data_IF_671055292467
#
_entry.id   IF_671055292467
#
_cell.length_a   1.000
_cell.length_b   1.000
_cell.length_c   1.000
_cell.angle_alpha   90.00
_cell.angle_beta   90.00
_cell.angle_gamma   90.00
#
_symmetry.space_group_name_H-M   'P 1'
#
loop_
_entity.id
_entity.type
_entity.pdbx_description
1 polymer ?
#
# COMPACT_ATOMS: atom_id res chain seq x y z
N UNK A 1 -60.42 72.48 5.02
CA UNK A 1 -59.95 72.63 6.07
C UNK A 1 -59.78 70.49 5.99
N UNK A 2 -58.21 70.00 5.08
CA UNK A 2 -58.35 68.87 5.26
C UNK A 2 -57.48 67.87 6.08
N UNK A 3 -58.00 66.65 6.78
CA UNK A 3 -57.63 66.01 7.54
C UNK A 3 -56.55 64.94 6.72
N UNK A 4 -55.10 65.48 7.58
CA UNK A 4 -54.37 64.01 6.78
C UNK A 4 -54.30 62.83 8.01
N UNK A 5 -54.72 61.67 7.16
CA UNK A 5 -54.38 60.43 7.96
C UNK A 5 -53.33 59.86 7.91
N UNK A 6 -52.55 59.96 9.04
CA UNK A 6 -51.28 58.99 9.04
C UNK A 6 -51.39 57.73 9.99
N UNK A 7 -51.47 56.52 9.33
CA UNK A 7 -51.35 55.50 9.13
C UNK A 7 -49.65 54.89 9.50
N UNK A 8 -49.79 54.38 10.88
CA UNK A 8 -48.97 54.40 11.81
C UNK A 8 -49.02 52.20 10.73
N UNK A 9 -47.59 52.14 10.32
CA UNK A 9 -47.56 50.82 10.32
C UNK A 9 -46.98 50.13 11.64
N UNK A 10 -47.71 49.33 12.02
CA UNK A 10 -47.67 48.34 13.44
C UNK A 10 -47.06 46.82 12.40
N UNK A 11 -45.84 46.85 12.56
CA UNK A 11 -44.75 45.78 12.07
C UNK A 11 -45.08 44.91 13.48
N UNK A 12 -45.63 43.61 13.14
CA UNK A 12 -46.20 42.53 14.50
C UNK A 12 -44.72 42.06 15.14
N UNK A 13 -44.54 42.36 16.08
CA UNK A 13 -43.78 42.13 16.50
C UNK A 13 -43.19 40.60 16.78
N UNK A 14 -44.00 39.67 16.64
CA UNK A 14 -43.96 38.03 16.06
C UNK A 14 -43.46 37.72 14.60
N UNK A 15 -43.44 38.71 13.95
CA UNK A 15 -42.23 38.36 12.72
C UNK A 15 -41.31 38.61 12.70
N UNK A 16 -40.52 39.52 13.23
CA UNK A 16 -39.73 39.69 13.41
C UNK A 16 -38.41 39.07 14.38
N UNK A 17 -39.24 37.84 15.60
CA UNK A 17 -39.25 37.11 16.25
C UNK A 17 -38.66 35.53 15.50
N UNK A 18 -39.91 35.40 14.53
CA UNK A 18 -39.36 34.51 13.53
C UNK A 18 -38.43 34.30 12.58
N UNK A 19 -38.60 35.45 11.96
CA UNK A 19 -37.21 35.98 10.75
C UNK A 19 -35.90 35.58 11.37
N UNK A 20 -35.52 35.90 13.04
CA UNK A 20 -34.37 35.76 14.05
C UNK A 20 -34.36 34.41 14.38
N UNK A 21 -35.08 33.89 14.58
CA UNK A 21 -34.91 32.54 14.74
C UNK A 21 -34.53 31.41 13.80
N UNK A 22 -35.33 31.66 12.37
CA UNK A 22 -34.91 31.34 11.04
C UNK A 22 -33.52 30.94 10.84
N UNK A 23 -33.00 32.43 10.86
CA UNK A 23 -31.64 32.80 10.71
C UNK A 23 -30.50 32.23 11.61
N UNK A 24 -30.98 31.85 12.66
CA UNK A 24 -30.03 31.31 13.88
C UNK A 24 -30.36 29.50 13.73
N UNK A 25 -30.98 28.49 12.71
CA UNK A 25 -30.97 27.63 12.08
C UNK A 25 -30.40 27.18 10.74
N UNK A 26 -29.91 28.58 10.31
CA UNK A 26 -29.68 28.30 9.21
C UNK A 26 -27.85 28.49 9.14
N UNK A 27 -27.69 29.14 10.32
CA UNK A 27 -25.97 29.25 10.38
C UNK A 27 -24.94 28.10 11.02
N UNK A 28 -26.44 26.76 11.63
CA UNK A 28 -25.77 25.77 12.18
C UNK A 28 -24.94 24.94 11.36
N UNK A 29 -25.10 24.83 9.85
CA UNK A 29 -25.10 24.18 8.85
C UNK A 29 -23.50 24.13 8.10
N UNK A 30 -23.42 25.39 8.31
CA UNK A 30 -21.89 26.39 7.59
C UNK A 30 -20.39 26.04 8.38
N UNK A 31 -20.29 25.28 9.41
CA UNK A 31 -19.25 25.18 10.18
C UNK A 31 -18.80 23.90 10.58
N UNK A 32 -19.13 22.78 10.27
CA UNK A 32 -18.18 22.04 10.21
C UNK A 32 -17.09 22.06 9.32
N UNK A 33 -15.82 22.39 9.85
CA UNK A 33 -14.86 21.97 9.45
C UNK A 33 -15.10 20.61 8.89
N UNK A 34 -14.86 20.44 7.35
CA UNK A 34 -14.53 19.69 6.60
C UNK A 34 -13.20 19.30 6.78
N UNK A 35 -12.40 18.17 7.79
CA UNK A 35 -11.41 17.97 7.77
C UNK A 35 -11.34 16.69 6.49
N UNK A 36 -10.77 17.78 5.42
CA UNK A 36 -10.74 17.48 4.67
C UNK A 36 -8.86 16.21 5.42
N UNK A 37 -9.34 15.19 6.21
CA UNK A 37 -8.50 14.43 6.06
C UNK A 37 -8.29 13.80 4.62
N UNK A 38 -6.84 14.63 4.02
CA UNK A 38 -6.23 14.40 2.88
C UNK A 38 -6.14 12.91 3.07
N UNK A 39 -6.81 12.02 2.34
CA UNK A 39 -7.17 10.82 1.69
C UNK A 39 -5.63 10.29 1.17
N UNK A 40 -4.36 10.39 2.24
CA UNK A 40 -2.89 10.28 2.22
C UNK A 40 -3.53 8.58 2.20
N UNK A 41 -3.48 8.01 1.32
CA UNK A 41 -3.35 6.42 0.69
C UNK A 41 -2.47 5.79 1.89
N UNK A 42 -2.69 5.08 3.44
CA UNK A 42 -1.58 4.75 4.15
C UNK A 42 -1.82 3.41 4.21
N UNK A 43 -2.10 2.54 3.70
CA UNK A 43 -2.41 1.38 3.16
C UNK A 43 -3.49 0.32 4.32
N UNK A 44 -3.85 -0.48 3.77
CA UNK A 44 -4.65 -1.19 5.14
C UNK A 44 -4.56 -1.89 6.00
N UNK A 45 -4.68 -1.81 7.04
CA UNK A 45 -4.35 -2.70 8.26
C UNK A 45 -4.81 -3.78 8.00
N UNK A 46 -4.03 -4.86 8.34
CA UNK A 46 -4.24 -6.28 8.81
C UNK A 46 -3.84 -6.59 10.19
N UNK A 47 -4.68 -7.85 10.69
CA UNK A 47 -4.06 -7.87 11.73
C UNK A 47 -4.35 -9.63 11.66
N UNK A 48 -3.92 -10.24 10.92
CA UNK A 48 -3.94 -11.81 10.65
C UNK A 48 -2.66 -12.26 10.64
N UNK A 49 -2.34 -14.11 11.32
CA UNK A 49 -1.24 -14.50 11.30
C UNK A 49 -0.30 -14.74 9.27
N UNK A 50 0.35 -14.34 9.30
CA UNK A 50 1.06 -14.50 7.98
C UNK A 50 1.09 -16.07 7.84
N UNK A 51 0.70 -16.30 6.35
CA UNK A 51 0.72 -17.88 5.75
C UNK A 51 2.41 -18.26 5.61
N UNK A 52 2.80 -19.44 6.04
CA UNK A 52 4.25 -19.84 5.99
C UNK A 52 4.43 -19.94 4.70
N UNK A 53 5.56 -20.77 3.83
CA UNK A 53 5.80 -20.92 2.77
C UNK A 53 7.37 -21.58 3.11
N UNK A 54 7.94 -22.24 1.98
CA UNK A 54 8.53 -22.99 1.56
C UNK A 54 9.31 -22.64 0.11
N UNK A 55 10.23 -21.86 0.01
CA UNK A 55 10.87 -21.52 -1.41
C UNK A 55 12.02 -21.66 -1.92
N UNK A 56 12.65 -21.12 -2.93
CA UNK A 56 13.77 -21.16 -3.03
C UNK A 56 14.57 -19.90 -3.69
N UNK A 57 15.20 -19.39 -2.84
CA UNK A 57 15.93 -17.90 -3.67
C UNK A 57 16.44 -18.27 -4.40
N UNK A 58 17.16 -16.71 -5.27
CA UNK A 58 17.93 -16.42 -6.47
C UNK A 58 19.07 -17.25 -6.32
N UNK A 59 19.71 -17.74 -4.94
CA UNK A 59 21.33 -18.11 -5.03
C UNK A 59 20.96 -20.02 -4.75
N UNK A 60 19.43 -20.08 -4.52
CA UNK A 60 19.79 -21.91 -4.88
C UNK A 60 19.29 -22.19 -3.42
N UNK A 61 19.76 -21.36 -2.40
CA UNK A 61 19.25 -21.84 -1.35
C UNK A 61 17.39 -21.80 -1.18
N UNK A 62 17.05 -22.76 -0.08
CA UNK A 62 15.73 -22.47 0.72
C UNK A 62 15.76 -21.82 2.04
N UNK A 63 14.57 -21.67 1.85
CA UNK A 63 13.94 -20.51 2.09
C UNK A 63 12.26 -20.19 2.73
N UNK A 64 12.74 -20.48 4.15
CA UNK A 64 11.12 -20.26 4.81
C UNK A 64 10.54 -18.67 5.36
N UNK A 65 9.77 -18.62 5.63
CA UNK A 65 8.88 -17.28 6.09
C UNK A 65 9.78 -17.33 7.42
N UNK A 66 8.79 -18.29 8.37
CA UNK A 66 9.08 -18.77 9.38
C UNK A 66 10.58 -18.61 9.72
N UNK A 67 11.91 -18.89 9.07
CA UNK A 67 13.32 -17.95 9.11
C UNK A 67 13.73 -17.18 9.92
N UNK A 68 13.01 -15.94 8.97
CA UNK A 68 12.74 -14.89 9.75
C UNK A 68 11.87 -14.51 11.10
N UNK A 69 11.53 -15.21 11.85
CA UNK A 69 11.40 -14.29 13.26
C UNK A 69 11.88 -13.78 13.96
N UNK A 70 11.05 -13.10 14.71
CA UNK A 70 12.24 -11.53 15.04
C UNK A 70 12.31 -10.65 14.06
N UNK A 71 12.02 -10.80 12.97
CA UNK A 71 12.38 -9.48 11.92
C UNK A 71 11.09 -9.29 11.39
N UNK A 72 10.92 -7.80 10.98
CA UNK A 72 9.98 -7.46 10.02
C UNK A 72 10.28 -7.69 8.78
N UNK A 73 9.10 -8.08 8.02
CA UNK A 73 9.30 -9.11 6.51
C UNK A 73 8.65 -7.89 5.51
N UNK A 74 8.86 -7.22 4.44
CA UNK A 74 8.64 -6.34 3.71
C UNK A 74 8.84 -7.63 2.01
N UNK A 75 7.21 -8.08 2.55
CA UNK A 75 6.92 -9.46 1.26
C UNK A 75 6.08 -8.60 0.32
N UNK A 76 6.40 -9.08 -1.18
CA UNK A 76 6.00 -7.85 -2.49
C UNK A 76 6.04 -9.79 -3.53
N UNK A 77 5.00 -9.81 -4.56
CA UNK A 77 4.71 -10.37 -5.54
C UNK A 77 5.27 -9.74 -6.85
N UNK A 78 6.33 -10.71 -7.58
CA UNK A 78 6.91 -10.23 -9.15
C UNK A 78 6.93 -10.76 -10.05
N UNK A 79 6.49 -10.54 -11.13
CA UNK A 79 6.85 -11.12 -12.47
C UNK A 79 8.16 -10.83 -12.80
N UNK A 80 8.89 -12.03 -12.47
CA UNK A 80 10.26 -11.98 -12.98
C UNK A 80 10.86 -11.43 -14.44
N UNK A 81 10.19 -11.53 -15.64
CA UNK A 81 9.95 -10.66 -16.86
C UNK A 81 9.29 -9.21 -16.69
N UNK A 82 8.80 -8.81 -15.94
CA UNK A 82 8.11 -7.54 -16.24
C UNK A 82 8.93 -6.55 -16.24
N UNK A 83 8.24 -5.62 -17.43
CA UNK A 83 9.44 -4.01 -18.01
C UNK A 83 8.87 -3.29 -17.60
N UNK A 84 7.54 -2.92 -16.99
CA UNK A 84 6.86 -1.81 -16.48
C UNK A 84 6.62 -1.71 -15.56
N UNK A 85 5.91 -1.75 -14.35
CA UNK A 85 5.35 -1.86 -12.72
C UNK A 85 6.19 -2.25 -11.61
N UNK A 86 6.88 -3.47 -12.08
CA UNK A 86 7.66 -4.11 -11.05
C UNK A 86 8.69 -3.56 -10.25
N UNK A 87 10.28 -2.53 -11.78
CA UNK A 87 11.07 -2.31 -11.34
C UNK A 87 11.09 -0.79 -10.74
N UNK A 88 9.52 -0.40 -10.82
CA UNK A 88 9.05 1.02 -10.64
C UNK A 88 9.05 0.87 -8.72
N UNK A 89 8.47 -0.99 -8.62
CA UNK A 89 8.21 -1.24 -7.28
C UNK A 89 9.99 -1.27 -6.21
N UNK A 90 10.30 -1.96 -7.60
CA UNK A 90 11.79 -1.86 -6.73
C UNK A 90 12.68 -1.12 -6.63
N UNK A 91 12.76 0.08 -7.60
CA UNK A 91 13.07 1.55 -6.96
C UNK A 91 12.82 1.64 -5.54
N UNK A 92 11.13 1.67 -5.39
CA UNK A 92 10.85 2.34 -4.22
C UNK A 92 11.24 1.36 -2.81
N UNK A 93 11.35 -0.21 -3.00
CA UNK A 93 11.93 -0.70 -2.08
C UNK A 93 13.28 -0.44 -1.28
N UNK A 94 14.44 -0.61 -2.53
CA UNK A 94 15.54 0.08 -2.50
C UNK A 94 15.70 1.58 -1.83
N UNK A 95 14.70 2.33 -1.97
CA UNK A 95 14.73 3.59 -1.50
C UNK A 95 14.65 3.72 -0.19
N UNK A 96 13.66 2.94 0.34
CA UNK A 96 13.20 2.41 1.50
C UNK A 96 14.11 2.00 2.51
N UNK A 97 14.98 1.01 2.09
CA UNK A 97 16.04 0.00 2.38
C UNK A 97 17.00 1.49 2.45
N UNK A 98 17.17 1.92 1.82
CA UNK A 98 18.67 3.20 1.94
C UNK A 98 17.83 3.87 2.99
N UNK A 99 16.65 4.57 3.00
CA UNK A 99 16.26 5.47 4.57
C UNK A 99 16.39 5.05 5.42
N UNK A 100 15.92 3.69 5.45
CA UNK A 100 16.15 2.88 7.33
C UNK A 100 17.47 3.21 7.71
N UNK A 101 18.32 3.18 6.92
CA UNK A 101 19.92 3.41 7.31
C UNK A 101 19.85 2.39 8.49
N UNK A 102 20.91 2.44 9.76
CA UNK A 102 20.94 0.93 10.58
C UNK A 102 19.74 0.27 11.06
N UNK A 103 18.48 0.67 10.91
CA UNK A 103 17.09 -0.16 11.05
C UNK A 103 17.27 -1.08 9.95
N UNK A 104 17.57 -1.28 8.84
CA UNK A 104 17.29 -1.76 7.71
C UNK A 104 18.19 -3.21 7.79
N UNK A 105 18.81 -3.25 9.20
CA UNK A 105 19.37 -4.77 9.62
C UNK A 105 18.28 -5.14 10.32
N UNK A 106 16.91 -5.12 10.92
CA UNK A 106 16.08 -5.45 11.27
C UNK A 106 15.03 -6.02 10.33
N UNK A 107 15.04 -5.62 9.01
CA UNK A 107 14.01 -5.88 8.28
C UNK A 107 14.39 -7.03 6.99
N UNK A 108 13.61 -7.29 6.45
CA UNK A 108 13.73 -8.41 5.43
C UNK A 108 12.98 -8.16 4.36
N UNK A 109 13.74 -8.28 3.10
CA UNK A 109 12.74 -8.36 2.08
C UNK A 109 12.87 -9.01 1.30
N UNK A 110 11.94 -9.57 0.73
CA UNK A 110 11.09 -10.71 -0.07
C UNK A 110 10.16 -10.60 -1.39
N UNK A 111 10.67 -11.33 -2.24
CA UNK A 111 9.99 -10.80 -3.37
C UNK A 111 9.51 -13.02 -3.51
N UNK A 112 8.42 -12.52 -3.93
CA UNK A 112 8.08 -13.98 -4.19
C UNK A 112 8.16 -13.86 -6.40
N UNK A 113 8.01 -14.83 -6.87
CA UNK A 113 7.74 -14.79 -8.08
C UNK A 113 6.55 -15.19 -8.69
N UNK A 114 5.79 -14.27 -9.39
CA UNK A 114 4.45 -14.88 -10.05
C UNK A 114 4.36 -15.37 -11.64
N UNK A 115 5.66 -15.81 -12.44
CA UNK A 115 5.98 -16.23 -13.47
C UNK A 115 6.22 -16.95 -13.26
N UNK A 116 5.70 -18.62 -13.70
CA UNK A 116 5.88 -19.79 -13.99
C UNK A 116 6.94 -20.33 -15.27
N UNK A 117 7.03 -19.66 -16.30
CA UNK A 117 7.67 -19.62 -17.37
C UNK A 117 9.39 -19.01 -17.10
N UNK A 118 9.41 -18.37 -16.06
CA UNK A 118 10.86 -18.18 -15.89
C UNK A 118 11.00 -17.73 -14.30
N UNK A 119 10.93 -19.42 -13.53
CA UNK A 119 10.89 -19.46 -12.61
C UNK A 119 11.65 -20.51 -11.77
N UNK A 120 13.15 -20.01 -12.28
CA UNK A 120 14.73 -20.95 -12.43
C UNK A 120 15.30 -19.74 -10.74
N UNK A 121 16.03 -20.14 -10.14
CA UNK A 121 16.93 -19.31 -9.43
C UNK A 121 17.57 -18.38 -10.47
N UNK A 122 18.10 -18.89 -11.42
CA UNK A 122 18.54 -18.20 -12.46
C UNK A 122 18.06 -16.96 -13.15
N UNK A 123 16.68 -16.93 -12.86
CA UNK A 123 16.07 -16.21 -13.93
C UNK A 123 15.54 -14.88 -12.96
N UNK A 124 15.09 -15.28 -11.93
CA UNK A 124 15.40 -14.61 -10.46
C UNK A 124 16.20 -13.73 -10.02
N UNK A 125 17.18 -14.17 -10.43
CA UNK A 125 18.70 -13.99 -10.03
C UNK A 125 19.10 -12.90 -11.27
N UNK A 126 18.83 -12.45 -12.27
CA UNK A 126 18.98 -11.98 -13.34
C UNK A 126 18.11 -10.63 -13.23
N UNK A 127 16.69 -10.94 -12.57
CA UNK A 127 15.77 -9.60 -12.54
C UNK A 127 16.53 -8.94 -11.15
N UNK A 128 17.10 -9.24 -10.31
CA UNK A 128 17.72 -9.16 -8.86
C UNK A 128 18.78 -8.21 -9.34
N UNK A 129 19.41 -9.01 -10.23
CA UNK A 129 20.50 -7.68 -10.67
C UNK A 129 20.31 -6.68 -11.51
N UNK A 130 19.18 -7.03 -12.68
CA UNK A 130 18.90 -5.79 -13.75
C UNK A 130 18.07 -4.92 -12.72
N UNK A 131 17.11 -5.24 -11.52
CA UNK A 131 16.85 -4.63 -10.98
C UNK A 131 17.49 -3.80 -9.85
N UNK A 132 18.96 -4.33 -9.38
CA UNK A 132 19.52 -3.59 -8.74
C UNK A 132 19.52 -3.90 -7.08
N UNK A 133 18.10 -4.77 -7.02
CA UNK A 133 17.95 -5.42 -5.50
C UNK A 133 18.90 -6.28 -4.93
N UNK A 134 20.27 -6.66 -5.22
CA UNK A 134 21.41 -7.35 -4.73
C UNK A 134 21.74 -5.84 -4.18
N UNK A 135 21.67 -4.79 -4.09
CA UNK A 135 21.83 -3.53 -3.21
C UNK A 135 20.91 -3.30 -1.78
N UNK A 136 19.98 -4.45 -1.34
CA UNK A 136 19.30 -4.45 -0.13
C UNK A 136 19.92 -5.75 0.09
N UNK A 137 21.16 -5.96 0.82
CA UNK A 137 21.74 -6.84 1.91
C UNK A 137 20.49 -8.08 2.16
N UNK A 138 19.57 -7.54 3.00
CA UNK A 138 18.85 -8.73 2.74
C UNK A 138 17.08 -9.11 2.17
N UNK A 139 18.03 -8.96 0.65
CA UNK A 139 17.11 -8.96 -0.29
C UNK A 139 16.69 -10.74 -0.32
N UNK A 140 15.90 -11.56 -0.90
CA UNK A 140 15.69 -12.74 -1.39
C UNK A 140 15.38 -12.82 -2.18
N UNK A 141 14.66 -13.26 -3.57
CA UNK A 141 13.72 -13.27 -4.70
C UNK A 141 13.24 -14.31 -4.53
N UNK A 142 12.17 -15.18 -4.15
CA UNK A 142 12.03 -16.70 -4.16
C UNK A 142 11.05 -17.17 -5.09
N UNK A 143 11.53 -18.33 -5.55
CA UNK A 143 10.72 -19.08 -6.77
C UNK A 143 10.56 -20.89 -6.69
N UNK A 144 9.80 -21.37 -7.40
CA UNK A 144 9.85 -22.59 -7.12
C UNK A 144 9.06 -22.94 -8.87
N UNK A 145 8.47 -24.40 -8.39
CA UNK A 145 7.26 -24.89 -8.93
C UNK A 145 6.38 -24.28 -8.89
N UNK A 146 5.40 -24.52 -9.47
CA UNK A 146 3.88 -24.06 -9.93
C UNK A 146 3.18 -24.65 -8.58
N UNK A 147 3.75 -26.07 -7.99
CA UNK A 147 3.08 -26.51 -6.89
C UNK A 147 3.43 -26.45 -5.74
N UNK A 148 4.63 -25.36 -5.87
CA UNK A 148 5.57 -24.75 -5.06
C UNK A 148 4.51 -23.24 -4.74
N UNK A 149 4.68 -22.54 -5.82
CA UNK A 149 3.83 -21.32 -5.71
C UNK A 149 2.55 -20.83 -5.69
N UNK A 150 2.07 -21.29 -6.37
CA UNK A 150 0.53 -21.30 -6.46
C UNK A 150 -0.11 -21.29 -5.13
N UNK A 151 0.51 -22.61 -3.94
CA UNK A 151 -0.40 -22.25 -3.07
C UNK A 151 -0.08 -21.00 -2.16
N UNK A 152 1.31 -20.55 -2.43
CA UNK A 152 1.78 -18.98 -1.79
C UNK A 152 0.74 -18.07 -2.48
N UNK A 153 1.10 -17.51 -3.38
CA UNK A 153 -0.22 -16.44 -4.22
C UNK A 153 -1.84 -16.91 -3.41
N UNK A 154 -2.29 -17.73 -3.23
CA UNK A 154 -3.15 -17.99 -3.15
C UNK A 154 -3.52 -17.36 -1.25
N UNK A 155 -2.69 -17.96 0.00
CA UNK A 155 -2.58 -17.60 0.63
C UNK A 155 -2.55 -16.08 1.04
N UNK A 156 -2.10 -15.59 -0.15
CA UNK A 156 -1.95 -13.85 0.51
C UNK A 156 -2.78 -13.29 -0.78
N UNK A 157 -3.96 -14.06 -1.51
CA UNK A 157 -5.09 -13.47 -2.09
C UNK A 157 -4.49 -12.74 -3.55
N UNK A 158 -3.04 -13.25 -3.70
CA UNK A 158 -2.54 -12.70 -4.88
C UNK A 158 -2.91 -13.24 -6.62
N UNK A 159 -4.46 -12.75 -7.05
CA UNK A 159 -4.80 -13.21 -7.96
C UNK A 159 -3.07 -13.12 -9.46
N UNK A 160 -2.95 -14.55 -10.22
CA UNK A 160 -1.89 -14.61 -11.13
C UNK A 160 -2.69 -14.30 -12.33
N UNK A 161 -2.76 -13.74 -13.33
CA UNK A 161 -3.58 -14.26 -14.99
C UNK A 161 -2.83 -13.78 -16.17
N UNK A 162 -2.12 -15.18 -16.30
CA UNK A 162 -1.08 -15.01 -17.56
C UNK A 162 -2.06 -13.94 -18.62
N UNK A 163 -1.51 -13.62 -19.68
CA UNK A 163 -2.20 -12.74 -21.13
C UNK A 163 -1.29 -13.42 -21.96
N UNK A 164 -2.27 -13.26 -23.30
CA UNK A 164 -1.97 -13.16 -24.78
C UNK A 164 -0.31 -12.96 -24.61
N UNK A 165 0.37 -13.64 -25.04
CA UNK A 165 1.85 -12.23 -25.15
C UNK A 165 2.84 -12.60 -24.50
N UNK A 166 2.73 -13.51 -23.34
CA UNK A 166 3.53 -13.72 -21.96
C UNK A 166 3.33 -12.87 -21.05
N UNK A 167 3.06 -11.98 -20.89
CA UNK A 167 2.42 -11.18 -19.70
C UNK A 167 1.68 -11.82 -18.86
N UNK A 168 2.34 -11.33 -17.52
CA UNK A 168 1.18 -11.83 -16.62
C UNK A 168 0.63 -10.67 -15.54
N UNK A 169 -0.42 -10.31 -15.84
CA UNK A 169 -1.29 -9.70 -14.71
C UNK A 169 -1.28 -10.11 -13.27
N UNK A 170 -1.09 -9.57 -12.40
CA UNK A 170 -1.15 -9.85 -10.96
C UNK A 170 -1.42 -9.20 -9.99
N UNK A 171 -2.42 -8.91 -8.99
CA UNK A 171 -2.17 -8.34 -7.86
C UNK A 171 -1.46 -7.85 -7.19
N UNK A 172 -1.20 -6.49 -7.29
CA UNK A 172 -0.25 -5.53 -7.27
C UNK A 172 -0.18 -5.20 -5.58
N UNK A 173 1.11 -5.06 -4.80
CA UNK A 173 0.99 -4.34 -3.60
C UNK A 173 2.09 -5.19 -2.79
N UNK A 174 2.28 -4.95 -1.36
CA UNK A 174 3.63 -5.03 -0.86
C UNK A 174 2.71 -5.36 0.67
N UNK A 175 2.99 -6.12 1.31
CA UNK A 175 3.02 -6.98 2.65
C UNK A 175 3.53 -6.96 3.78
N UNK A 176 3.46 -5.77 5.03
CA UNK A 176 4.23 -5.57 6.27
C UNK A 176 4.17 -6.44 6.95
N UNK A 177 5.06 -7.84 7.28
CA UNK A 177 4.73 -8.98 8.22
C UNK A 177 5.49 -8.04 9.55
N UNK A 178 5.16 -8.28 10.66
CA UNK A 178 5.45 -8.10 11.98
C UNK A 178 7.15 -9.17 12.62
N UNK A 179 7.77 -8.64 13.67
CA UNK A 179 8.74 -9.78 14.33
C UNK A 179 8.21 -11.10 15.09
N UNK A 180 6.58 -10.68 15.17
CA UNK A 180 5.37 -12.40 15.68
C UNK A 180 4.99 -13.25 14.53
N UNK A 181 4.98 -12.71 12.83
CA UNK A 181 4.65 -13.59 12.07
C UNK A 181 3.02 -12.91 11.96
N UNK A 182 3.12 -11.47 12.08
CA UNK A 182 1.43 -11.16 11.54
C UNK A 182 1.23 -10.22 10.83
N UNK A 183 0.66 -9.98 9.26
CA UNK A 183 0.71 -9.15 8.89
C UNK A 183 -0.12 -8.09 9.31
N UNK A 184 0.43 -6.67 8.84
CA UNK A 184 -0.07 -5.85 9.58
C UNK A 184 -0.34 -4.36 9.20
N UNK A 185 -0.02 -4.73 7.58
CA UNK A 185 -0.15 -3.50 6.54
C UNK A 185 0.01 -4.33 5.08
N UNK A 186 -1.20 -4.04 4.55
CA UNK A 186 -1.15 -4.12 2.94
C UNK A 186 -1.05 -2.89 2.27
N UNK A 187 0.10 -2.83 1.00
CA UNK A 187 0.35 -0.97 0.74
C UNK A 187 -0.31 -1.70 -0.91
N UNK A 188 -1.49 -1.60 -1.66
CA UNK A 188 -1.20 -1.27 -2.56
C UNK A 188 -0.58 -0.44 -3.47
N UNK A 189 0.20 -1.06 -4.93
CA UNK A 189 0.87 0.06 -5.56
C UNK A 189 -0.02 -0.21 -7.01
N UNK A 190 -0.88 0.69 -6.72
CA UNK A 190 -1.03 1.15 -8.31
C UNK A 190 -0.66 1.76 -8.70
N UNK A 191 -0.76 1.62 -10.49
CA UNK A 191 -0.75 2.53 -11.12
C UNK A 191 -1.34 3.10 -12.17
N UNK A 192 -1.98 4.70 -12.14
CA UNK A 192 -2.72 4.38 -13.70
C UNK A 192 -2.35 4.17 -15.18
N UNK A 193 -2.99 4.20 -15.83
CA UNK A 193 -2.75 3.89 -17.06
C UNK A 193 -1.54 4.50 -18.04
N UNK A 194 -1.41 5.79 -17.09
CA UNK A 194 0.59 6.54 -17.58
C UNK A 194 1.58 5.70 -16.61
N UNK A 195 1.40 4.76 -16.05
CA UNK A 195 2.46 4.17 -15.12
C UNK A 195 2.74 4.99 -13.57
N UNK A 196 1.95 6.27 -13.50
CA UNK A 196 1.75 7.48 -12.49
C UNK A 196 1.28 6.48 -11.19
N UNK A 197 2.22 6.91 -9.97
CA UNK A 197 1.46 6.44 -8.82
C UNK A 197 0.00 7.05 -8.44
N UNK A 198 -0.43 6.08 -8.51
CA UNK A 198 -2.16 6.85 -7.70
C UNK A 198 -2.19 7.27 -6.31
N UNK A 199 -1.30 7.25 -5.44
CA UNK A 199 -1.08 7.54 -3.92
C UNK A 199 -0.29 9.18 -3.85
N UNK A 200 -0.72 9.64 -2.91
CA UNK A 200 -0.37 10.66 -2.49
C UNK A 200 1.34 10.74 -2.27
N UNK A 201 1.59 10.00 -1.03
CA UNK A 201 3.17 9.72 -0.58
C UNK A 201 3.96 8.52 -1.45
N UNK A 202 5.67 8.64 -1.37
CA UNK A 202 5.72 7.76 -2.37
C UNK A 202 5.71 6.41 -1.63
N UNK A 203 5.44 5.18 -2.20
CA UNK A 203 5.68 3.98 -1.57
C UNK A 203 6.65 3.47 -0.69
N UNK A 204 8.36 4.36 -0.95
CA UNK A 204 9.71 4.03 -0.07
C UNK A 204 8.60 5.10 1.08
N UNK A 205 7.79 6.54 1.58
CA UNK A 205 7.97 6.60 2.49
C UNK A 205 6.94 6.40 3.31
N UNK A 206 6.05 5.55 2.91
CA UNK A 206 4.95 4.84 3.08
C UNK A 206 5.75 3.45 4.05
N UNK A 207 6.53 2.80 2.93
CA UNK A 207 7.22 1.37 4.00
C UNK A 207 7.89 2.08 5.23
N UNK A 208 8.55 2.60 5.01
CA UNK A 208 9.74 3.14 5.80
C UNK A 208 8.69 4.10 7.51
N UNK A 209 7.79 4.86 6.98
CA UNK A 209 6.69 5.21 8.00
C UNK A 209 6.31 4.00 9.08
N UNK A 210 5.69 3.13 8.15
CA UNK A 210 5.08 1.71 8.50
C UNK A 210 6.02 0.65 9.38
N UNK A 211 7.25 0.82 8.61
CA UNK A 211 8.27 0.10 9.46
C UNK A 211 8.95 0.45 10.78
N UNK A 212 9.03 1.71 10.89
CA UNK A 212 9.09 2.50 11.97
C UNK A 212 8.29 2.89 13.49
N UNK A 213 6.95 2.25 12.59
CA UNK A 213 5.98 2.26 13.56
C UNK A 213 5.93 0.76 14.27
N UNK A 214 6.26 -0.40 13.73
CA UNK A 214 6.58 -1.70 13.59
C UNK A 214 7.68 -1.84 15.07
N UNK A 215 8.84 -0.83 14.40
CA UNK A 215 9.98 -1.31 15.43
C UNK A 215 10.35 -1.09 16.77
N UNK A 216 9.14 0.12 17.15
CA UNK A 216 8.86 0.25 18.23
C UNK A 216 8.02 -0.78 19.52
#
# INVERSE_FOLDING_TARGET
MMAIFNKKNSVFPGVLFLLLALSLVLSGCANQPRSLDSGEYAGSLLNTPAADFHLTDQSGASVSLSDFAGQIVVLTFFDSQCEETCPLTAVHLRTAYQQLGEQAGAVVFLGVNVNLEANQPEDVMATTQKWRLDEISTWHFLTGSAEELEPVWKAYDVAVLPQEGGEILHTPGVFLIDQNGQERWYISTPFDESGTPSWTAPLSELLVKRIQELLK
#
